data_IF_865676294350
#
_entry.id   IF_865676294350
#
_cell.length_a   1.000
_cell.length_b   1.000
_cell.length_c   1.000
_cell.angle_alpha   90.00
_cell.angle_beta   90.00
_cell.angle_gamma   90.00
#
_symmetry.space_group_name_H-M   'P 1'
#
loop_
_entity.id
_entity.type
_entity.pdbx_description
1 polymer ?
#
# COMPACT_ATOMS: atom_id res chain seq x y z
N UNK A 1 -24.02 22.06 1.64
CA UNK A 1 -22.65 22.70 2.16
C UNK A 1 -21.59 21.65 2.84
N UNK A 2 -22.22 21.70 4.10
CA UNK A 2 -20.72 21.02 5.05
C UNK A 2 -20.74 19.23 4.67
N UNK A 3 -21.87 18.64 3.87
CA UNK A 3 -22.31 16.98 3.55
C UNK A 3 -21.60 17.17 2.15
N UNK A 4 -21.42 18.43 1.34
CA UNK A 4 -21.05 18.50 0.07
C UNK A 4 -19.36 18.45 -0.02
N UNK A 5 -19.34 19.14 0.87
CA UNK A 5 -17.23 18.93 1.23
C UNK A 5 -16.97 18.29 1.70
N UNK A 6 -17.37 17.68 2.58
CA UNK A 6 -17.38 16.64 3.19
C UNK A 6 -16.89 15.39 2.32
N UNK A 7 -17.40 15.27 1.08
CA UNK A 7 -17.89 14.30 0.07
C UNK A 7 -16.56 14.48 -0.85
N UNK A 8 -16.89 15.77 -1.32
CA UNK A 8 -15.96 16.28 -1.65
C UNK A 8 -13.99 15.83 -1.46
N UNK A 9 -13.61 16.32 -0.12
CA UNK A 9 -12.80 15.73 0.62
C UNK A 9 -12.38 14.38 0.05
N UNK A 10 -13.83 13.25 1.23
CA UNK A 10 -13.57 12.08 1.07
C UNK A 10 -12.87 11.16 -0.22
N UNK A 11 -13.38 12.13 -1.61
CA UNK A 11 -13.55 12.25 -3.25
C UNK A 11 -11.69 11.96 -3.62
N UNK A 12 -11.31 13.28 -3.03
CA UNK A 12 -9.77 13.22 -2.75
C UNK A 12 -8.73 12.62 -2.16
N UNK A 13 -8.85 12.83 -0.90
CA UNK A 13 -8.31 11.95 -0.11
C UNK A 13 -8.20 9.97 -0.52
N UNK A 14 -9.33 9.92 -0.94
CA UNK A 14 -9.83 8.62 -1.65
C UNK A 14 -8.60 8.24 -2.99
N UNK A 15 -8.71 9.30 -3.93
CA UNK A 15 -7.56 8.87 -4.99
C UNK A 15 -6.14 9.26 -4.59
N UNK A 16 -5.99 10.29 -4.32
CA UNK A 16 -4.46 10.55 -3.90
C UNK A 16 -3.67 9.05 -2.73
N UNK A 17 -4.90 8.49 -1.92
CA UNK A 17 -4.05 6.98 -1.79
C UNK A 17 -4.34 6.07 -2.47
N UNK A 18 -5.18 5.83 -3.45
CA UNK A 18 -5.23 4.99 -4.62
C UNK A 18 -3.83 5.52 -5.44
N UNK A 19 -3.54 6.55 -6.04
CA UNK A 19 -2.17 7.01 -6.84
C UNK A 19 -1.31 6.76 -5.94
N UNK A 20 -0.67 7.15 -4.58
CA UNK A 20 0.72 6.77 -3.93
C UNK A 20 0.41 5.03 -3.95
N UNK A 21 -0.60 4.20 -3.62
CA UNK A 21 -0.60 3.03 -3.43
C UNK A 21 0.05 2.25 -5.04
N UNK A 22 -0.44 3.11 -6.15
CA UNK A 22 -0.15 2.56 -7.19
C UNK A 22 1.45 2.80 -7.65
N UNK A 23 1.82 3.88 -7.17
CA UNK A 23 3.23 3.82 -7.65
C UNK A 23 4.29 3.54 -6.57
N UNK A 24 3.79 3.37 -5.23
CA UNK A 24 4.60 2.30 -4.26
C UNK A 24 4.81 1.03 -4.96
N UNK A 25 3.82 -0.11 -5.67
CA UNK A 25 3.10 -0.81 -5.95
C UNK A 25 4.43 -0.82 -7.37
N UNK A 26 4.77 0.11 -8.13
CA UNK A 26 5.46 -0.10 -9.30
C UNK A 26 6.56 0.04 -9.23
N UNK A 27 6.99 1.10 -7.86
CA UNK A 27 8.40 0.90 -7.20
C UNK A 27 8.96 0.08 -6.82
N UNK A 28 8.02 -0.70 -6.18
CA UNK A 28 8.27 -2.34 -5.38
C UNK A 28 8.44 -3.58 -6.35
N UNK A 29 7.76 -3.46 -7.50
CA UNK A 29 7.93 -4.04 -9.28
C UNK A 29 9.25 -3.97 -9.63
N UNK A 30 9.23 -2.63 -9.48
CA UNK A 30 10.82 -1.94 -10.46
C UNK A 30 12.33 -2.31 -9.24
N UNK A 31 12.24 -2.32 -8.03
CA UNK A 31 12.99 -2.76 -7.18
C UNK A 31 13.96 -4.01 -6.53
N UNK A 32 12.36 -4.85 -6.67
CA UNK A 32 12.56 -5.96 -6.85
C UNK A 32 12.04 -7.24 -7.75
N UNK A 33 11.63 -6.38 -8.70
CA UNK A 33 11.10 -7.66 -9.40
C UNK A 33 11.50 -8.49 -9.80
N UNK A 34 12.63 -9.13 -9.88
CA UNK A 34 13.77 -10.15 -10.32
C UNK A 34 13.49 -11.20 -9.02
N UNK A 35 12.94 -10.76 -7.32
CA UNK A 35 12.99 -11.35 -6.52
C UNK A 35 11.08 -11.58 -6.40
N UNK A 36 10.93 -11.15 -7.01
CA UNK A 36 9.12 -11.25 -6.87
C UNK A 36 8.82 -12.44 -8.53
N UNK A 37 7.98 -13.75 -7.60
CA UNK A 37 7.51 -14.65 -8.33
C UNK A 37 6.87 -13.87 -10.07
N UNK A 38 7.05 -14.41 -11.12
CA UNK A 38 6.33 -13.71 -12.34
C UNK A 38 4.66 -13.74 -12.42
N UNK A 39 3.87 -15.09 -11.67
CA UNK A 39 2.36 -14.84 -11.33
C UNK A 39 2.47 -13.86 -10.55
N UNK A 40 2.75 -13.75 -9.57
CA UNK A 40 2.94 -12.48 -8.75
C UNK A 40 2.58 -11.08 -8.97
N UNK A 41 4.32 -11.02 -9.93
CA UNK A 41 4.45 -9.58 -10.69
C UNK A 41 3.73 -9.48 -11.89
N UNK A 42 2.60 -10.19 -12.39
CA UNK A 42 1.95 -10.14 -13.43
C UNK A 42 0.60 -10.17 -12.59
N UNK A 43 0.46 -10.47 -11.70
CA UNK A 43 -1.45 -9.98 -10.63
C UNK A 43 -0.77 -8.47 -9.96
N UNK A 44 0.38 -8.29 -9.74
CA UNK A 44 0.28 -6.84 -9.11
C UNK A 44 0.36 -5.65 -10.64
N UNK A 45 0.91 -5.87 -11.37
CA UNK A 45 0.78 -5.18 -12.77
C UNK A 45 -0.42 -4.46 -12.93
N UNK A 46 -1.46 -5.93 -13.04
CA UNK A 46 -2.64 -6.52 -13.59
C UNK A 46 -3.65 -4.95 -12.12
N UNK A 47 -3.23 -5.27 -11.16
CA UNK A 47 -4.17 -4.72 -10.03
C UNK A 47 -3.91 -2.67 -9.73
N UNK A 48 -2.40 -2.64 -10.54
CA UNK A 48 -1.74 -1.22 -10.72
C UNK A 48 -2.88 -0.93 -12.11
N UNK A 49 -3.09 -1.41 -12.81
CA UNK A 49 -3.77 -0.84 -13.90
C UNK A 49 -5.41 -0.77 -13.84
N UNK A 50 -5.45 -1.74 -13.26
CA UNK A 50 -7.09 -1.69 -12.55
C UNK A 50 -6.93 -0.04 -11.46
N UNK A 51 -6.57 0.22 -10.59
CA UNK A 51 -6.38 0.76 -9.91
C UNK A 51 -5.98 2.41 -10.53
N UNK A 52 -5.58 2.51 -11.75
CA UNK A 52 -4.67 3.39 -12.47
C UNK A 52 -6.17 3.75 -13.89
N UNK A 53 -6.89 2.80 -14.05
CA UNK A 53 -8.64 2.89 -14.76
C UNK A 53 -9.62 3.49 -13.99
N UNK A 54 -10.00 2.44 -12.35
CA UNK A 54 -10.43 3.55 -11.61
C UNK A 54 -10.75 5.06 -11.03
N UNK A 55 -9.00 5.60 -11.31
CA UNK A 55 -8.83 6.94 -10.98
C UNK A 55 -9.15 7.66 -12.22
N UNK A 56 -8.81 7.75 -13.39
CA UNK A 56 -9.35 7.82 -14.60
C UNK A 56 -10.78 8.35 -14.71
N UNK A 57 -11.29 7.24 -14.36
CA UNK A 57 -13.24 6.68 -14.86
C UNK A 57 -13.60 7.72 -13.03
N UNK A 58 -12.93 7.89 -11.84
CA UNK A 58 -13.82 9.07 -10.66
C UNK A 58 -14.18 7.96 -9.85
N UNK A 59 -14.53 6.50 -10.07
CA UNK A 59 -15.42 5.88 -9.32
C UNK A 59 -14.95 5.05 -8.87
N UNK A 60 -15.33 6.07 -7.47
CA UNK A 60 -14.81 5.75 -6.18
C UNK A 60 -15.42 4.38 -5.28
N UNK A 61 -16.12 3.83 -6.16
CA UNK A 61 -16.09 2.30 -5.31
C UNK A 61 -15.49 1.84 -5.73
N UNK A 62 -15.19 1.43 -7.42
CA UNK A 62 -13.66 0.89 -8.10
C UNK A 62 -12.48 1.29 -7.13
N UNK A 63 -12.00 2.44 -7.16
CA UNK A 63 -11.32 3.01 -7.05
C UNK A 63 -10.88 1.79 -5.08
N UNK A 64 -11.95 2.28 -4.27
CA UNK A 64 -11.25 1.21 -3.18
C UNK A 64 -11.63 -0.06 -3.11
N UNK A 65 -12.19 -1.12 -4.07
CA UNK A 65 -11.71 -2.17 -4.43
C UNK A 65 -9.96 -2.24 -4.78
N UNK A 66 -10.44 -2.01 -5.81
CA UNK A 66 -8.97 -1.79 -6.88
C UNK A 66 -7.79 -1.75 -5.96
N UNK A 67 -8.35 -1.03 -4.88
CA UNK A 67 -6.93 -0.54 -3.91
C UNK A 67 -7.09 -1.78 -2.94
N UNK A 68 -7.89 -2.29 -2.39
CA UNK A 68 -7.81 -3.20 -1.46
C UNK A 68 -7.57 -4.59 -2.60
N UNK A 69 -7.79 -4.80 -3.27
CA UNK A 69 -7.11 -5.99 -4.22
C UNK A 69 -5.75 -5.81 -4.39
N UNK A 70 -4.96 -4.28 -5.06
CA UNK A 70 -3.12 -3.68 -4.90
C UNK A 70 -2.83 -4.49 -3.78
N UNK A 71 -3.62 -4.27 -2.41
CA UNK A 71 -2.80 -4.07 -1.18
C UNK A 71 -2.62 -5.44 -0.99
N UNK A 72 -3.96 -6.01 -1.28
CA UNK A 72 -3.44 -8.10 -1.00
C UNK A 72 -2.31 -8.24 -1.68
N UNK A 73 -2.00 -8.12 -2.65
CA UNK A 73 -1.40 -8.64 -4.16
C UNK A 73 -0.44 -7.96 -3.68
N UNK A 74 0.55 -6.84 -2.51
CA UNK A 74 1.45 -6.14 -2.38
C UNK A 74 1.50 -6.96 -0.88
N UNK A 75 0.87 -7.52 -0.36
CA UNK A 75 1.37 -8.41 1.01
C UNK A 75 2.01 -9.27 0.49
N UNK A 76 1.78 -10.17 -0.77
CA UNK A 76 2.33 -11.59 -1.33
C UNK A 76 3.62 -11.39 -1.62
N UNK A 77 4.26 -10.11 -2.04
CA UNK A 77 5.52 -9.33 -2.14
C UNK A 77 6.14 -9.09 -0.71
N UNK A 78 5.90 -8.88 0.14
CA UNK A 78 6.12 -8.90 1.36
C UNK A 78 6.97 -10.02 2.28
N UNK A 79 6.26 -11.19 1.64
CA UNK A 79 6.82 -12.26 2.01
C UNK A 79 7.86 -12.62 1.44
N UNK A 80 8.07 -12.38 0.17
CA UNK A 80 8.49 -12.57 -1.18
C UNK A 80 9.90 -11.96 -1.07
N UNK A 81 10.20 -11.06 -0.66
CA UNK A 81 11.15 -9.50 -0.14
C UNK A 81 11.93 -9.69 0.71
N UNK A 82 10.75 -9.93 1.97
CA UNK A 82 11.48 -9.76 3.09
C UNK A 82 12.22 -11.00 4.04
N UNK A 83 12.30 -12.01 3.36
CA UNK A 83 13.06 -13.18 3.77
C UNK A 83 14.86 -12.64 3.98
N UNK A 84 14.95 -11.44 3.20
CA UNK A 84 16.22 -11.24 3.25
C UNK A 84 16.38 -10.37 5.02
N UNK A 85 17.35 -10.62 5.51
CA UNK A 85 17.04 -10.12 6.99
C UNK A 85 17.98 -8.42 6.13
N UNK A 86 17.59 -7.39 6.74
CA UNK A 86 18.38 -6.06 6.51
C UNK A 86 17.69 -4.91 5.72
N UNK A 87 16.39 -5.03 5.00
CA UNK A 87 16.02 -3.94 4.14
C UNK A 87 14.69 -3.59 5.00
N UNK A 88 14.63 -2.25 4.94
CA UNK A 88 13.20 -1.47 5.98
C UNK A 88 12.21 -1.61 5.33
N UNK A 89 10.99 -1.71 5.47
CA UNK A 89 9.95 -1.35 4.72
C UNK A 89 9.66 -0.82 3.88
N UNK A 90 8.98 -1.00 2.51
CA UNK A 90 8.51 -0.11 1.52
C UNK A 90 7.38 0.48 1.84
N UNK A 91 7.22 1.45 2.99
CA UNK A 91 6.01 1.99 3.36
C UNK A 91 5.75 2.43 4.56
N UNK A 92 6.85 2.97 5.52
CA UNK A 92 7.40 3.28 6.78
C UNK A 92 7.45 5.18 6.69
N UNK A 93 6.69 5.74 6.27
CA UNK A 93 6.58 6.96 6.49
C UNK A 93 5.88 7.72 6.55
N UNK A 94 4.80 8.47 7.99
CA UNK A 94 3.96 9.13 7.87
C UNK A 94 2.67 9.41 7.42
N UNK A 95 1.38 9.59 8.07
CA UNK A 95 0.36 9.98 8.64
C UNK A 95 0.72 10.66 9.57
N UNK A 96 0.50 12.29 9.81
CA UNK A 96 0.72 13.12 11.04
C UNK A 96 -0.77 13.39 12.09
N UNK A 97 -0.78 12.50 13.27
CA UNK A 97 -2.02 12.55 14.13
C UNK A 97 -1.44 13.11 15.48
N UNK A 98 -0.83 13.75 15.92
CA UNK A 98 -0.12 14.13 17.27
C UNK A 98 -1.53 13.26 18.40
N UNK A 99 -0.84 13.22 19.76
CA UNK A 99 -1.06 13.10 20.97
C UNK A 99 -1.96 11.55 21.39
N UNK A 100 -1.17 11.37 22.11
CA UNK A 100 -0.66 10.89 24.11
C UNK A 100 0.05 10.07 23.89
N UNK A 101 1.32 10.67 25.59
CA UNK A 101 2.03 9.67 25.73
C UNK A 101 1.50 9.36 27.14
N UNK A 102 1.49 7.54 26.78
CA UNK A 102 1.58 6.85 27.46
C UNK A 102 1.60 5.20 27.23
N UNK A 103 2.71 4.22 27.83
CA UNK A 103 2.39 3.10 28.47
C UNK A 103 2.53 2.04 27.26
N UNK A 104 3.27 1.76 26.79
CA UNK A 104 3.67 -0.10 26.51
C UNK A 104 3.22 -0.67 25.92
N UNK A 105 4.02 -1.55 25.23
CA UNK A 105 3.80 -3.16 24.10
C UNK A 105 4.26 -3.21 23.23
N UNK A 106 5.06 -3.99 23.22
CA UNK A 106 5.43 -5.06 22.22
C UNK A 106 6.98 -4.44 20.86
N UNK A 107 8.09 -4.17 21.69
CA UNK A 107 9.54 -5.07 20.43
C UNK A 107 9.02 -6.00 21.41
N UNK A 108 9.13 -7.04 20.13
CA UNK A 108 9.61 -8.53 20.39
C UNK A 108 9.93 -9.27 19.23
N UNK A 109 10.75 -8.56 18.67
CA UNK A 109 12.02 -9.20 17.72
C UNK A 109 13.41 -9.65 19.07
N UNK A 110 12.81 -10.63 19.37
CA UNK A 110 14.28 -11.78 20.34
C UNK A 110 14.78 -12.33 19.55
N UNK A 111 15.65 -12.67 18.52
CA UNK A 111 16.63 -13.41 17.53
C UNK A 111 16.49 -14.51 18.67
N UNK A 112 16.60 -15.62 18.09
CA UNK A 112 17.39 -16.69 18.35
C UNK A 112 18.48 -17.26 17.45
N UNK A 113 19.36 -16.74 18.79
CA UNK A 113 20.97 -17.24 17.95
C UNK A 113 21.34 -18.25 18.86
N UNK A 114 22.20 -19.74 18.01
CA UNK A 114 22.57 -20.70 18.21
C UNK A 114 23.40 -20.90 19.67
#
# INVERSE_FOLDING_TARGET
FAAEDAKHKEEIETRNAADSLAYTAEKTLRDYGDKIPDDVKQEIEGKIAAVKSALQEKNLDSIRSTMQELSQAMQKVGASVYQQPGQPPPGGEQGPTDKKPGEEGTVEGEFREV
#
